data_IF_291157855512
#
_entry.id   IF_291157855512
#
_cell.length_a   1.000
_cell.length_b   1.000
_cell.length_c   1.000
_cell.angle_alpha   90.00
_cell.angle_beta   90.00
_cell.angle_gamma   90.00
#
_symmetry.space_group_name_H-M   'P 1'
#
loop_
_entity.id
_entity.type
_entity.pdbx_description
1 polymer ?
#
# COMPACT_ATOMS: atom_id res chain seq x y z
N UNK A 1 -5.91 -6.04 -9.39
CA UNK A 1 -6.06 -4.89 -8.65
C UNK A 1 -7.11 -3.69 -8.79
N UNK A 2 -7.68 -3.84 -9.69
CA UNK A 2 -8.90 -3.09 -9.83
C UNK A 2 -9.98 -3.13 -8.86
N UNK A 3 -10.31 -4.42 -8.00
CA UNK A 3 -11.21 -4.06 -7.39
C UNK A 3 -10.86 -3.87 -5.77
N UNK A 4 -9.04 -4.24 -5.77
CA UNK A 4 -8.46 -4.32 -4.51
C UNK A 4 -8.66 -2.44 -4.45
N UNK A 5 -7.88 -1.88 -5.45
CA UNK A 5 -7.70 -0.30 -5.44
C UNK A 5 -9.37 0.22 -5.22
N UNK A 6 -10.09 -0.14 -6.01
CA UNK A 6 -11.66 0.44 -5.77
C UNK A 6 -11.81 0.37 -4.08
N UNK A 7 -11.82 -0.63 -3.61
CA UNK A 7 -11.99 -1.08 -2.33
C UNK A 7 -11.22 -0.24 -1.62
N UNK A 8 -10.20 0.03 -1.64
CA UNK A 8 -9.41 1.01 -0.69
C UNK A 8 -9.79 2.48 -1.09
N UNK A 9 -9.89 2.72 -2.38
CA UNK A 9 -10.70 3.87 -2.21
C UNK A 9 -12.00 4.60 -1.18
N UNK A 10 -12.57 3.52 -1.95
CA UNK A 10 -14.06 3.30 -0.95
C UNK A 10 -13.90 3.63 0.39
N UNK A 11 -13.15 2.59 1.18
CA UNK A 11 -13.24 2.76 2.85
C UNK A 11 -12.38 4.10 3.44
N UNK A 12 -11.24 4.75 2.09
CA UNK A 12 -10.87 5.88 2.55
C UNK A 12 -12.02 7.11 3.28
N UNK A 13 -13.40 6.91 2.60
CA UNK A 13 -14.44 7.39 3.33
C UNK A 13 -14.49 7.66 4.89
N UNK A 14 -14.31 6.76 5.02
CA UNK A 14 -14.11 6.89 6.88
C UNK A 14 -13.02 7.68 7.44
N UNK A 15 -11.70 8.10 6.79
CA UNK A 15 -10.46 8.45 7.21
C UNK A 15 -11.17 10.32 6.71
N UNK A 16 -10.14 11.34 8.20
CA UNK A 16 -10.65 12.28 8.24
C UNK A 16 -9.80 13.06 6.82
N UNK A 17 -9.50 12.46 6.22
CA UNK A 17 -8.33 13.52 4.87
C UNK A 17 -8.52 12.23 4.16
N UNK A 18 -9.92 11.98 3.63
CA UNK A 18 -10.04 11.08 2.53
C UNK A 18 -9.80 11.48 1.04
N UNK A 19 -10.68 12.96 1.04
CA UNK A 19 -9.73 13.32 -0.56
C UNK A 19 -8.53 13.24 -0.80
N UNK A 20 -7.54 13.24 -0.25
CA UNK A 20 -6.24 12.66 -0.75
C UNK A 20 -6.28 10.95 -0.31
N UNK A 21 -6.24 10.59 -0.23
CA UNK A 21 -6.21 9.41 -0.26
C UNK A 21 -7.11 8.74 -0.77
N UNK A 22 -8.14 9.28 -0.78
CA UNK A 22 -9.27 8.55 -1.72
C UNK A 22 -8.50 8.92 -3.65
N UNK A 23 -8.16 9.89 -3.58
CA UNK A 23 -7.46 10.17 -4.99
C UNK A 23 -6.46 9.87 -5.47
N UNK A 24 -5.37 9.25 -3.99
CA UNK A 24 -4.26 8.04 -4.11
C UNK A 24 -4.35 6.85 -4.20
N UNK A 25 -5.70 6.41 -4.22
CA UNK A 25 -5.97 4.76 -4.52
C UNK A 25 -6.92 5.01 -5.70
N UNK A 26 -7.43 6.06 -5.98
CA UNK A 26 -8.42 5.85 -7.30
C UNK A 26 -7.29 6.20 -8.93
N UNK A 27 -6.38 6.68 -8.53
CA UNK A 27 -5.63 6.73 -9.75
C UNK A 27 -5.08 5.00 -10.29
N UNK A 28 -4.62 3.97 -9.33
CA UNK A 28 -4.37 2.95 -9.39
C UNK A 28 -5.44 2.11 -9.77
N UNK A 29 -6.64 2.46 -9.14
CA UNK A 29 -7.96 1.87 -9.82
C UNK A 29 -8.09 2.24 -11.19
N UNK A 30 -8.50 3.36 -11.69
CA UNK A 30 -8.43 3.85 -13.09
C UNK A 30 -7.42 3.22 -14.25
N UNK A 31 -5.97 3.17 -13.59
CA UNK A 31 -5.13 2.27 -14.33
C UNK A 31 -4.97 0.88 -14.30
N UNK A 32 -5.74 0.28 -13.28
CA UNK A 32 -6.07 -0.99 -13.67
C UNK A 32 -7.06 -1.65 -14.42
N UNK A 33 -8.13 -0.47 -14.54
CA UNK A 33 -9.37 -0.30 -15.32
C UNK A 33 -9.13 -0.56 -16.40
N UNK A 34 -7.94 0.62 -17.14
CA UNK A 34 -8.03 0.22 -18.49
C UNK A 34 -6.91 -0.61 -18.94
N UNK A 35 -6.09 -1.05 -18.15
CA UNK A 35 -5.10 -2.44 -18.42
C UNK A 35 -6.24 -3.37 -18.35
N UNK A 36 -7.18 -4.12 -17.54
CA UNK A 36 -8.54 -4.98 -17.96
C UNK A 36 -9.02 -4.93 -19.06
N UNK A 37 -9.97 -3.87 -19.15
CA UNK A 37 -10.70 -3.33 -20.74
C UNK A 37 -9.78 -3.49 -21.86
N UNK A 38 -8.89 -2.91 -22.13
CA UNK A 38 -7.98 -3.08 -23.01
C UNK A 38 -6.69 -2.83 -23.07
N UNK A 39 -5.82 -4.06 -23.68
CA UNK A 39 -4.30 -4.26 -23.65
C UNK A 39 -3.94 -2.86 -24.86
N UNK A 40 -4.81 -2.61 -25.80
CA UNK A 40 -4.30 -1.80 -26.91
C UNK A 40 -4.28 -0.24 -26.29
N UNK A 41 -4.86 0.07 -25.64
CA UNK A 41 -4.71 0.93 -24.86
C UNK A 41 -3.16 1.43 -24.05
N UNK A 42 -2.86 0.04 -23.88
CA UNK A 42 -1.80 0.37 -22.99
C UNK A 42 -0.43 0.60 -23.93
N UNK A 43 -0.48 0.42 -25.03
CA UNK A 43 1.07 -0.24 -26.07
C UNK A 43 0.98 2.05 -26.43
N UNK A 44 -0.02 2.89 -26.03
CA UNK A 44 -0.20 3.90 -26.85
C UNK A 44 0.74 4.80 -25.97
N UNK A 45 1.60 5.71 -26.78
CA UNK A 45 2.93 6.30 -26.15
C UNK A 45 2.34 6.97 -25.18
N UNK A 46 1.12 7.32 -25.18
CA UNK A 46 0.75 8.68 -24.38
C UNK A 46 0.18 7.81 -23.28
N UNK A 47 0.09 6.73 -23.12
CA UNK A 47 -0.32 6.06 -21.50
C UNK A 47 0.69 5.49 -21.05
N UNK A 48 1.81 4.94 -21.71
CA UNK A 48 3.08 4.78 -21.40
C UNK A 48 3.56 5.73 -20.63
N UNK A 49 3.59 7.31 -21.48
CA UNK A 49 4.36 8.55 -21.16
C UNK A 49 3.70 8.93 -19.45
N UNK A 50 2.37 8.80 -19.41
CA UNK A 50 1.16 8.84 -18.33
C UNK A 50 1.55 7.92 -17.55
N UNK A 51 1.87 6.72 -17.53
CA UNK A 51 1.94 5.75 -16.30
C UNK A 51 2.94 5.82 -15.46
N UNK A 52 4.38 6.60 -16.35
CA UNK A 52 6.00 6.44 -16.03
C UNK A 52 5.81 7.81 -15.43
N UNK A 53 4.69 8.83 -15.38
CA UNK A 53 4.34 9.73 -14.81
C UNK A 53 3.94 9.86 -13.47
N UNK A 54 2.82 8.83 -13.73
CA UNK A 54 2.53 8.46 -12.28
C UNK A 54 3.35 7.61 -11.39
N UNK A 55 4.36 6.92 -11.73
CA UNK A 55 5.50 5.97 -11.02
C UNK A 55 6.43 7.31 -10.45
N UNK A 56 6.69 8.31 -10.96
CA UNK A 56 7.47 9.32 -10.29
C UNK A 56 6.55 10.07 -9.19
N UNK A 57 5.27 10.22 -9.42
CA UNK A 57 4.67 11.15 -8.33
C UNK A 57 4.51 10.49 -7.41
N UNK A 58 4.19 8.93 -7.78
CA UNK A 58 4.11 7.79 -6.36
C UNK A 58 5.43 7.46 -5.69
N UNK A 59 6.72 7.37 -6.35
CA UNK A 59 8.12 7.51 -5.61
C UNK A 59 8.38 8.61 -5.03
N UNK A 60 7.65 9.98 -5.34
CA UNK A 60 8.17 11.06 -4.56
C UNK A 60 6.90 11.34 -3.40
N UNK A 61 6.02 10.28 -3.39
CA UNK A 61 4.79 10.38 -2.50
C UNK A 61 5.43 9.08 -1.24
N UNK A 62 6.03 8.21 -1.88
CA UNK A 62 6.71 7.25 -1.04
C UNK A 62 7.49 7.41 -0.14
N UNK A 63 8.54 8.26 -0.98
CA UNK A 63 9.67 8.92 -0.40
C UNK A 63 9.03 9.96 0.65
N UNK A 64 8.13 10.73 0.44
CA UNK A 64 7.84 11.58 1.68
C UNK A 64 7.38 10.93 2.70
N UNK A 65 6.41 9.94 2.69
CA UNK A 65 5.96 9.42 3.25
C UNK A 65 6.89 8.36 4.51
N UNK A 66 8.07 7.50 3.79
CA UNK A 66 9.32 7.01 4.58
C UNK A 66 9.76 8.22 5.30
N UNK A 67 10.07 9.28 4.99
CA UNK A 67 10.46 10.18 5.47
C UNK A 67 9.86 10.03 7.18
N UNK A 68 8.29 10.11 6.81
CA UNK A 68 7.39 10.67 7.96
C UNK A 68 7.58 9.41 9.07
N UNK A 69 7.39 8.47 8.71
CA UNK A 69 7.27 7.39 9.28
C UNK A 69 9.02 6.33 9.79
N UNK A 70 10.09 7.15 9.04
CA UNK A 70 11.24 7.10 10.28
C UNK A 70 11.66 8.01 11.24
N UNK A 71 11.23 9.07 11.06
CA UNK A 71 10.64 10.33 12.15
C UNK A 71 10.16 9.92 13.17
N UNK A 72 8.64 9.07 13.06
CA UNK A 72 7.85 8.64 13.63
C UNK A 72 8.10 7.37 14.63
N UNK A 73 8.74 6.90 13.72
CA UNK A 73 9.57 5.39 14.31
C UNK A 73 10.82 5.95 15.30
N UNK A 74 11.81 7.16 14.93
CA UNK A 74 12.55 7.63 15.58
C UNK A 74 12.04 7.85 16.89
N UNK A 75 10.93 8.83 16.95
CA UNK A 75 10.57 9.48 18.27
C UNK A 75 9.54 8.45 18.96
N UNK A 76 9.07 7.43 18.67
CA UNK A 76 8.41 6.31 19.64
C UNK A 76 9.49 5.71 20.07
N UNK A 77 10.60 5.52 19.18
CA UNK A 77 12.18 4.40 19.83
C UNK A 77 12.86 5.23 21.32
N UNK A 78 12.46 6.65 20.84
CA UNK A 78 13.01 7.53 22.10
C UNK A 78 12.38 7.74 23.44
N UNK A 79 11.58 7.90 23.03
CA UNK A 79 10.13 7.75 24.06
C UNK A 79 9.97 6.98 24.78
N UNK A 80 10.31 5.36 24.29
CA UNK A 80 10.16 4.21 25.12
C UNK A 80 11.66 4.02 25.83
N UNK A 81 12.15 4.62 24.93
CA UNK A 81 14.04 4.59 25.90
C UNK A 81 13.98 5.54 27.65
N UNK A 82 13.24 6.27 27.16
CA UNK A 82 13.02 7.31 28.22
C UNK A 82 11.95 6.75 29.22
N UNK A 83 10.91 6.10 29.13
CA UNK A 83 9.97 5.62 30.22
C UNK A 83 10.48 5.20 30.56
N UNK A 84 11.41 3.47 30.27
CA UNK A 84 11.77 2.43 30.65
C UNK A 84 13.23 3.07 31.67
N UNK A 85 13.45 3.98 31.55
CA UNK A 85 15.12 4.73 32.35
C UNK A 85 13.88 5.67 33.98
N UNK A 86 12.83 6.14 33.37
CA UNK A 86 12.21 6.18 34.47
C UNK A 86 11.39 5.22 35.21
N UNK A 87 10.81 3.90 34.57
CA UNK A 87 10.65 3.20 35.63
C UNK A 87 11.15 2.14 36.32
N UNK A 88 12.32 2.30 36.13
CA UNK A 88 13.23 1.91 37.34
C UNK A 88 13.48 2.33 38.45
N UNK A 89 12.73 3.39 38.47
CA UNK A 89 12.64 4.19 40.07
C UNK A 89 11.70 4.62 40.65
N UNK A 90 10.58 4.10 39.86
CA UNK A 90 9.07 3.98 41.08
C UNK A 90 8.60 2.64 40.79
N UNK A 91 7.43 2.31 41.77
CA UNK A 91 7.13 1.50 41.86
C UNK A 91 5.94 0.83 40.66
N UNK A 92 5.52 -0.05 40.49
CA UNK A 92 4.16 -0.18 39.33
C UNK A 92 2.94 0.21 39.50
N UNK A 93 2.25 1.12 39.25
CA UNK A 93 0.83 2.00 38.94
C UNK A 93 0.59 1.51 37.76
N UNK A 94 -0.14 0.34 37.25
CA UNK A 94 -0.97 0.33 36.01
C UNK A 94 -1.35 1.34 34.97
N UNK A 95 -0.66 0.15 33.71
CA UNK A 95 -1.38 -0.32 32.61
C UNK A 95 -0.36 -0.36 31.53
N UNK A 96 0.02 -1.34 30.86
CA UNK A 96 0.59 -1.32 29.66
C UNK A 96 -0.24 -1.61 28.72
N UNK A 97 -0.76 -0.33 28.06
CA UNK A 97 -1.76 -0.09 26.81
C UNK A 97 -1.21 0.68 26.12
N UNK A 98 -0.31 0.48 25.70
CA UNK A 98 0.05 1.02 24.47
C UNK A 98 1.13 -0.25 23.62
N UNK A 99 0.25 -1.01 23.27
CA UNK A 99 0.63 -1.42 21.87
C UNK A 99 -0.19 -0.93 20.95
N UNK A 100 0.91 0.07 20.62
CA UNK A 100 1.01 1.11 19.34
C UNK A 100 1.89 -0.12 18.50
N UNK A 101 1.13 -0.95 17.83
CA UNK A 101 2.03 -1.65 16.89
C UNK A 101 2.25 -0.09 15.65
N UNK A 102 3.61 -0.72 15.50
CA UNK A 102 4.29 0.87 14.60
C UNK A 102 3.51 0.82 12.90
N UNK A 103 2.76 -0.53 12.76
CA UNK A 103 1.77 -0.72 11.08
C UNK A 103 0.59 -0.36 11.54
N UNK A 104 -0.21 -0.05 13.00
CA UNK A 104 -1.49 0.36 13.03
C UNK A 104 -1.41 2.23 13.02
N UNK A 105 -0.06 2.73 13.27
CA UNK A 105 0.17 3.93 13.45
C UNK A 105 -0.50 4.65 11.96
N UNK A 106 -1.02 5.41 12.01
CA UNK A 106 -1.68 6.69 10.24
C UNK A 106 -0.34 6.33 9.76
N UNK A 107 0.88 7.23 10.32
CA UNK A 107 2.17 6.87 9.08
C UNK A 107 2.42 5.56 8.74
N UNK A 108 2.08 4.24 9.30
CA UNK A 108 2.84 3.57 8.69
C UNK A 108 1.59 2.69 7.69
N UNK A 109 0.41 2.84 7.69
CA UNK A 109 -0.56 2.62 7.39
C UNK A 109 -0.29 3.31 5.63
N UNK A 110 -0.63 4.24 5.90
CA UNK A 110 -0.14 5.62 4.98
C UNK A 110 1.21 5.25 3.67
N UNK A 111 2.51 5.24 4.34
CA UNK A 111 3.33 4.51 4.30
C UNK A 111 3.52 3.04 3.40
N UNK A 112 2.87 1.88 3.79
CA UNK A 112 2.84 0.74 3.20
C UNK A 112 1.27 0.90 2.24
N UNK A 113 0.36 1.60 2.24
CA UNK A 113 -0.58 2.15 1.30
C UNK A 113 -0.29 2.83 0.05
N UNK A 114 1.10 3.72 0.28
CA UNK A 114 1.36 4.37 -1.14
C UNK A 114 2.51 3.23 -1.72
N UNK A 115 3.35 2.74 -0.85
CA UNK A 115 4.69 1.35 -1.33
C UNK A 115 3.95 0.45 -1.81
N UNK A 116 2.68 -0.07 -1.77
CA UNK A 116 1.74 -1.61 -2.26
C UNK A 116 1.39 -0.70 -3.59
N UNK A 117 0.68 0.79 -4.09
CA UNK A 117 0.26 1.48 -4.86
C UNK A 117 1.74 1.60 -5.68
N UNK A 118 2.81 1.91 -5.28
CA UNK A 118 3.93 2.11 -6.12
C UNK A 118 4.39 0.85 -7.24
N UNK A 119 4.59 -0.51 -5.82
CA UNK A 119 4.76 -1.35 -6.29
C UNK A 119 4.01 -2.09 -7.98
N UNK A 120 2.88 -1.67 -7.56
CA UNK A 120 1.54 -2.17 -8.74
C UNK A 120 1.90 -1.40 -9.80
N UNK A 121 2.51 0.23 -9.57
CA UNK A 121 2.22 0.88 -11.06
C UNK A 121 3.96 0.80 -11.34
N UNK A 122 4.82 0.26 -10.82
CA UNK A 122 6.27 -0.35 -11.55
C UNK A 122 5.87 -1.99 -12.22
N UNK A 123 4.84 -3.05 -11.39
CA UNK A 123 4.55 -4.15 -12.29
C UNK A 123 4.13 -4.07 -13.75
N UNK A 124 3.23 -2.97 -13.43
CA UNK A 124 2.30 -2.35 -14.54
C UNK A 124 2.77 -1.68 -15.71
N UNK A 125 3.89 -0.97 -15.39
CA UNK A 125 5.19 -0.73 -16.23
C UNK A 125 5.95 -1.81 -16.95
N UNK A 126 6.26 -2.40 -16.39
CA UNK A 126 7.23 -4.09 -16.64
C UNK A 126 6.18 -4.91 -17.51
N UNK A 127 4.77 -4.79 -16.80
CA UNK A 127 3.97 -5.69 -18.15
C UNK A 127 3.89 -5.00 -19.20
N UNK A 128 3.65 -4.04 -19.53
CA UNK A 128 3.62 -3.08 -20.59
C UNK A 128 4.56 -3.57 -21.39
N UNK A 129 5.86 -3.17 -20.78
CA UNK A 129 7.35 -2.77 -21.46
C UNK A 129 7.59 -4.45 -22.28
N UNK A 130 6.92 -5.53 -21.43
CA UNK A 130 7.80 -7.03 -21.72
C UNK A 130 7.07 -7.53 -22.13
N UNK A 131 5.25 -7.06 -22.69
CA UNK A 131 4.91 -7.76 -23.72
C UNK A 131 4.78 -7.27 -24.75
N UNK A 132 5.65 -6.15 -25.16
CA UNK A 132 6.47 -6.04 -26.71
C UNK A 132 6.85 -6.44 -26.72
N UNK A 133 7.92 -7.26 -25.95
CA UNK A 133 8.87 -8.28 -26.52
C UNK A 133 8.42 -9.46 -26.87
N UNK A 134 7.98 -10.28 -26.28
CA UNK A 134 7.15 -11.29 -27.33
C UNK A 134 7.56 -12.42 -26.59
N UNK A 135 8.00 -12.61 -25.23
CA UNK A 135 8.84 -13.76 -24.39
C UNK A 135 7.61 -13.91 -23.89
N UNK A 136 6.41 -14.86 -24.59
CA UNK A 136 5.71 -15.80 -24.05
C UNK A 136 5.66 -16.87 -22.88
N UNK A 137 6.42 -17.31 -22.44
CA UNK A 137 7.00 -18.13 -21.14
C UNK A 137 7.07 -17.29 -19.94
N UNK A 138 7.98 -16.20 -20.37
CA UNK A 138 8.15 -15.45 -18.45
C UNK A 138 6.95 -14.41 -18.47
N UNK A 139 5.93 -14.01 -19.67
CA UNK A 139 4.86 -13.30 -19.41
C UNK A 139 3.93 -14.25 -18.60
N UNK A 140 3.93 -15.85 -18.75
CA UNK A 140 3.04 -17.00 -18.11
C UNK A 140 3.76 -16.62 -16.59
N UNK A 141 4.82 -16.93 -16.41
CA UNK A 141 4.89 -17.52 -15.19
C UNK A 141 4.43 -16.42 -14.07
N UNK A 142 5.37 -15.05 -14.17
CA UNK A 142 4.84 -13.22 -13.91
C UNK A 142 3.49 -13.27 -13.88
N UNK A 143 2.79 -13.57 -14.67
CA UNK A 143 1.01 -13.79 -14.81
C UNK A 143 0.72 -14.16 -13.56
N UNK A 144 1.07 -15.46 -13.62
CA UNK A 144 0.63 -16.54 -12.01
C UNK A 144 0.90 -15.94 -10.90
N UNK A 145 2.27 -15.19 -10.60
CA UNK A 145 2.37 -14.51 -9.27
C UNK A 145 1.69 -13.86 -8.92
N UNK A 146 1.84 -12.66 -10.34
CA UNK A 146 0.84 -11.54 -9.90
C UNK A 146 -0.84 -11.60 -9.42
N UNK A 147 -1.20 -12.86 -10.04
CA UNK A 147 -2.37 -13.37 -9.57
C UNK A 147 -2.38 -13.86 -8.25
N UNK A 148 -1.44 -14.67 -7.86
CA UNK A 148 -1.54 -15.04 -6.18
C UNK A 148 -1.42 -13.96 -5.71
N UNK A 149 -0.55 -13.06 -5.61
CA UNK A 149 -0.19 -11.14 -4.90
C UNK A 149 -1.42 -10.21 -5.33
N UNK A 150 -2.41 -10.84 -6.20
CA UNK A 150 -3.54 -10.22 -6.18
C UNK A 150 -4.63 -10.71 -5.23
N UNK A 151 -4.52 -11.95 -4.56
CA UNK A 151 -5.10 -12.65 -3.81
C UNK A 151 -4.97 -12.41 -2.17
N UNK A 152 -3.89 -11.58 -1.64
CA UNK A 152 -3.17 -11.89 -0.39
C UNK A 152 -3.93 -10.80 -0.11
N UNK A 153 -4.55 -9.96 -0.05
CA UNK A 153 -5.14 -9.07 -0.12
C UNK A 153 -6.25 -9.57 0.54
N UNK A 154 -7.00 -10.02 -0.21
CA UNK A 154 -8.61 -10.32 -0.54
C UNK A 154 -8.66 -11.44 0.76
N UNK A 155 -7.60 -12.66 1.00
CA UNK A 155 -7.61 -13.57 1.65
C UNK A 155 -7.27 -13.36 3.05
N UNK A 156 -6.05 -12.05 2.94
CA UNK A 156 -6.32 -11.81 4.84
C UNK A 156 -7.17 -10.96 5.54
N UNK A 157 -8.25 -10.14 4.22
CA UNK A 157 -9.28 -9.27 5.01
C UNK A 157 -10.31 -10.43 5.25
N UNK A 158 -10.15 -11.40 4.27
CA UNK A 158 -11.52 -12.39 4.95
C UNK A 158 -10.48 -13.50 6.16
N UNK A 159 -9.98 -13.43 6.47
CA UNK A 159 -8.74 -13.97 7.40
C UNK A 159 -9.69 -13.36 9.12
N UNK A 160 -8.90 -11.41 9.01
CA UNK A 160 -9.10 -11.02 9.71
C UNK A 160 -10.78 -10.78 10.10
N UNK A 161 -11.40 -10.87 9.02
CA UNK A 161 -13.13 -10.38 9.38
C UNK A 161 -13.62 -11.75 9.99
N UNK A 162 -13.31 -12.56 9.73
CA UNK A 162 -13.41 -14.31 10.64
C UNK A 162 -12.88 -14.61 11.53
N UNK A 163 -11.35 -13.75 11.82
CA UNK A 163 -11.32 -14.08 13.18
C UNK A 163 -11.94 -12.62 14.35
N UNK A 164 -11.86 -11.63 13.88
CA UNK A 164 -13.20 -10.66 14.52
C UNK A 164 -14.26 -11.15 14.85
N UNK A 165 -14.84 -11.76 14.03
CA UNK A 165 -16.30 -12.75 14.79
C UNK A 165 -16.30 -13.81 15.57
N UNK A 166 -15.15 -14.42 15.36
CA UNK A 166 -14.99 -15.17 16.71
C UNK A 166 -14.58 -15.22 17.43
N UNK A 167 -13.56 -14.03 18.05
CA UNK A 167 -13.15 -12.98 18.94
C UNK A 167 -14.01 -12.32 19.87
N UNK A 168 -15.59 -11.50 18.93
CA UNK A 168 -16.84 -11.06 19.93
C UNK A 168 -17.49 -12.04 20.45
#
# INVERSE_FOLDING_TARGET
>A
MMIFFALATFVQHNDPDWYFWGSVYLVPTLMSTVQAFSVTITYHYVYQAFIRSCALLYSLLTLFHAYYFIRFASNVSTQGWIDSTFESQSMPSSSPTTNLLIVDSEEGREFLGSLIALLWIIISIYITTTNQVGDAALSRRFKILIFIFTLIPIILWFILYTLEVYLC
#
